data_IF_835502150457
#
_entry.id   IF_835502150457
#
_cell.length_a   1.000
_cell.length_b   1.000
_cell.length_c   1.000
_cell.angle_alpha   90.00
_cell.angle_beta   90.00
_cell.angle_gamma   90.00
#
_symmetry.space_group_name_H-M   'P 1'
#
loop_
_entity.id
_entity.type
_entity.pdbx_description
1 polymer ?
#
# COMPACT_ATOMS: atom_id res chain seq x y z
N UNK A 1 18.64 3.19 1.57
CA UNK A 1 17.17 2.37 0.77
C UNK A 1 16.43 2.25 1.75
N UNK A 2 14.75 2.48 1.30
CA UNK A 2 13.45 2.77 2.06
C UNK A 2 12.70 1.45 2.58
N UNK A 3 12.85 1.17 3.87
CA UNK A 3 12.79 0.22 4.45
C UNK A 3 11.79 0.67 5.77
N UNK A 4 10.49 -0.51 5.88
CA UNK A 4 9.87 -0.40 6.95
C UNK A 4 10.29 -1.33 8.45
N UNK A 5 10.80 -0.89 9.48
CA UNK A 5 10.91 -1.24 10.69
C UNK A 5 10.26 -1.60 11.63
N UNK A 6 9.84 -2.82 11.59
CA UNK A 6 8.80 -3.71 12.08
C UNK A 6 9.17 -3.69 13.25
N UNK A 7 8.71 -3.31 14.30
CA UNK A 7 9.12 -3.54 16.25
C UNK A 7 9.03 -5.08 16.57
N UNK A 8 9.78 -5.67 16.86
CA UNK A 8 9.88 -7.15 17.03
C UNK A 8 9.42 -8.22 16.05
N UNK A 9 9.98 -7.45 14.54
CA UNK A 9 9.62 -7.92 13.04
C UNK A 9 7.77 -8.02 12.94
N UNK A 10 6.84 -7.65 13.51
CA UNK A 10 5.75 -7.39 13.56
C UNK A 10 5.06 -6.74 13.08
N UNK A 11 5.34 -4.88 14.06
CA UNK A 11 4.57 -4.63 14.26
C UNK A 11 4.98 -3.01 13.82
N UNK A 12 4.50 -1.83 12.73
CA UNK A 12 5.08 -1.02 12.48
C UNK A 12 3.45 0.29 12.36
N UNK A 13 3.40 1.69 12.68
CA UNK A 13 2.34 3.06 12.33
C UNK A 13 2.39 3.20 10.98
N UNK A 14 1.76 3.66 10.56
CA UNK A 14 1.49 4.82 9.24
C UNK A 14 0.62 5.72 9.79
N UNK A 15 1.64 7.03 9.83
CA UNK A 15 1.21 8.40 10.28
C UNK A 15 1.49 9.45 9.62
N UNK A 16 0.70 10.73 9.37
CA UNK A 16 0.99 11.65 8.32
C UNK A 16 1.80 12.96 9.12
N UNK A 17 2.54 13.63 8.36
CA UNK A 17 3.23 14.28 9.39
C UNK A 17 3.27 15.78 8.68
N UNK A 18 3.41 16.68 8.89
CA UNK A 18 3.01 18.38 8.17
C UNK A 18 4.25 18.60 7.41
N UNK A 19 5.10 18.17 8.00
CA UNK A 19 6.27 18.31 7.17
C UNK A 19 7.72 17.78 7.33
N UNK A 20 9.11 17.61 6.96
CA UNK A 20 10.05 17.06 7.11
C UNK A 20 10.56 16.98 8.59
N UNK A 21 10.43 18.72 9.35
CA UNK A 21 11.23 18.16 10.52
C UNK A 21 9.90 17.47 11.86
N UNK A 22 8.72 17.75 11.60
CA UNK A 22 7.57 16.86 12.22
C UNK A 22 7.85 15.21 11.85
N UNK A 23 7.91 15.06 10.79
CA UNK A 23 8.17 13.57 10.11
C UNK A 23 9.89 13.01 10.85
N UNK A 24 10.79 13.58 11.10
CA UNK A 24 11.68 13.26 11.64
C UNK A 24 11.32 13.18 13.40
N UNK A 25 11.03 14.01 13.93
CA UNK A 25 10.06 13.82 15.06
C UNK A 25 9.12 12.50 15.43
N UNK A 26 8.24 12.02 14.53
CA UNK A 26 7.61 11.40 14.86
C UNK A 26 8.51 9.95 14.84
N UNK A 27 9.29 10.37 13.82
CA UNK A 27 9.48 8.85 13.04
C UNK A 27 10.78 8.06 14.51
N UNK A 28 11.52 9.28 15.35
CA UNK A 28 12.45 9.23 15.86
C UNK A 28 11.50 8.95 17.67
N UNK A 29 10.58 9.28 17.65
CA UNK A 29 9.33 8.97 18.66
C UNK A 29 9.02 7.39 18.76
N UNK A 30 8.91 7.08 17.31
CA UNK A 30 8.27 5.63 17.19
C UNK A 30 9.36 4.68 17.35
N UNK A 31 10.67 5.39 17.67
CA UNK A 31 12.06 4.25 17.83
C UNK A 31 11.99 3.68 16.15
N UNK A 32 11.83 4.47 15.50
CA UNK A 32 12.11 3.94 13.89
C UNK A 32 10.88 2.93 13.66
N UNK A 33 9.84 2.68 14.11
CA UNK A 33 8.44 1.89 13.85
C UNK A 33 7.28 2.18 13.46
N UNK A 34 8.04 3.39 12.53
CA UNK A 34 7.01 4.06 12.03
C UNK A 34 7.19 4.50 9.94
N UNK A 35 6.28 3.96 9.11
CA UNK A 35 5.87 5.14 8.00
C UNK A 35 4.77 6.54 7.85
N UNK A 36 5.99 7.08 7.18
CA UNK A 36 5.98 8.29 7.20
C UNK A 36 4.67 8.77 6.25
N UNK A 37 3.61 9.63 6.46
CA UNK A 37 2.72 9.90 5.05
C UNK A 37 2.79 10.79 3.94
N UNK A 38 3.18 10.99 2.91
CA UNK A 38 3.59 12.13 2.04
C UNK A 38 2.08 11.50 1.17
N UNK A 39 1.16 12.78 0.92
CA UNK A 39 -0.12 12.51 0.47
C UNK A 39 0.38 13.44 -1.41
N UNK A 40 0.04 12.37 -2.35
CA UNK A 40 0.11 13.11 -3.86
C UNK A 40 -1.49 13.93 -4.54
N UNK A 41 -2.55 14.14 -3.26
CA UNK A 41 -3.17 15.39 -3.33
C UNK A 41 -2.43 16.58 -3.55
N UNK A 42 -1.74 16.72 -2.59
CA UNK A 42 -1.04 17.70 -2.55
C UNK A 42 -0.20 18.53 -3.57
N UNK A 43 0.17 17.86 -4.65
CA UNK A 43 0.63 17.51 -6.11
C UNK A 43 -0.11 18.38 -7.01
N UNK A 44 -0.02 19.23 -7.56
CA UNK A 44 -0.66 18.93 -8.99
C UNK A 44 -0.56 18.26 -9.76
N UNK A 45 0.66 17.61 -10.37
CA UNK A 45 1.57 16.43 -11.45
C UNK A 45 2.43 15.76 -10.62
N UNK A 46 2.60 14.74 -11.66
CA UNK A 46 3.46 13.44 -10.64
C UNK A 46 5.02 14.57 -10.81
N UNK A 47 5.16 15.15 -11.82
CA UNK A 47 6.47 15.60 -12.30
C UNK A 47 7.36 16.23 -10.85
N UNK A 48 6.05 17.21 -10.30
CA UNK A 48 6.06 17.96 -9.07
C UNK A 48 6.42 17.07 -7.53
N UNK A 49 5.55 15.84 -7.61
CA UNK A 49 5.54 15.17 -6.48
C UNK A 49 6.87 14.39 -6.23
N UNK A 50 7.00 13.63 -7.47
CA UNK A 50 8.49 12.92 -7.25
C UNK A 50 9.74 13.68 -6.85
N UNK A 51 10.47 15.02 -7.24
CA UNK A 51 11.08 15.86 -6.41
C UNK A 51 11.25 15.91 -4.65
N UNK A 52 9.46 16.03 -4.49
CA UNK A 52 9.50 16.15 -3.35
C UNK A 52 9.31 15.07 -2.24
N UNK A 53 8.93 14.00 -2.83
CA UNK A 53 8.94 12.84 -2.27
C UNK A 53 10.33 12.22 -1.82
N UNK A 54 11.17 12.47 -2.88
CA UNK A 54 12.87 12.32 -2.86
C UNK A 54 13.25 12.97 -1.79
N UNK A 55 13.18 14.42 -1.63
CA UNK A 55 13.72 14.81 -0.94
C UNK A 55 12.83 14.84 1.01
N UNK A 56 11.66 14.32 1.16
CA UNK A 56 11.69 13.59 2.21
C UNK A 56 11.99 12.62 2.41
N UNK A 57 12.07 11.30 1.34
CA UNK A 57 13.52 9.98 1.61
C UNK A 57 14.51 10.41 1.89
N UNK A 58 15.16 11.33 1.26
CA UNK A 58 16.66 11.32 1.89
C UNK A 58 16.89 12.25 3.25
N UNK A 59 15.41 12.41 4.29
CA UNK A 59 15.66 13.03 5.46
C UNK A 59 15.30 11.81 6.24
N UNK A 60 13.91 10.94 5.79
CA UNK A 60 13.91 9.94 6.75
C UNK A 60 13.21 8.89 5.77
N UNK A 61 13.83 7.70 6.62
CA UNK A 61 14.52 6.39 6.10
C UNK A 61 13.05 5.18 5.28
N UNK A 62 11.87 5.98 5.92
CA UNK A 62 10.60 5.04 5.73
C UNK A 62 9.50 5.78 5.44
N UNK A 63 9.29 6.15 4.35
CA UNK A 63 8.20 7.03 3.36
C UNK A 63 6.73 6.52 3.34
N UNK A 64 5.86 6.42 2.81
CA UNK A 64 4.12 6.01 2.66
C UNK A 64 3.57 7.06 1.74
N UNK A 65 3.79 6.70 0.63
CA UNK A 65 3.13 7.76 -0.33
C UNK A 65 1.53 7.53 -0.38
N UNK A 66 1.10 8.61 -0.02
CA UNK A 66 -0.30 8.68 0.36
C UNK A 66 -1.54 9.17 -1.20
N UNK A 67 -2.96 8.76 -0.73
CA UNK A 67 -3.72 9.60 -1.58
C UNK A 67 -4.07 10.78 -1.71
N UNK A 68 -4.32 11.17 -0.07
CA UNK A 68 -4.88 12.16 0.60
C UNK A 68 -6.49 11.37 0.63
N UNK A 69 -7.27 11.60 2.08
CA UNK A 69 -8.30 11.36 2.60
C UNK A 69 -9.13 10.40 1.67
N UNK A 70 -8.10 9.05 1.20
CA UNK A 70 -8.57 7.77 0.42
C UNK A 70 -9.66 8.27 -1.29
N UNK A 71 -9.00 9.60 -1.33
CA UNK A 71 -9.55 9.89 -2.68
C UNK A 71 -9.36 9.01 -3.73
N UNK A 72 -10.17 8.24 -4.25
CA UNK A 72 -9.75 7.42 -5.74
C UNK A 72 -8.97 8.05 -6.97
N UNK A 73 -9.62 9.74 -6.77
CA UNK A 73 -8.94 10.50 -8.58
C UNK A 73 -7.30 10.46 -8.02
N UNK A 74 -6.71 10.13 -7.29
CA UNK A 74 -5.31 9.90 -6.52
C UNK A 74 -4.25 9.16 -7.29
N UNK A 75 -5.30 8.47 -7.74
CA UNK A 75 -4.91 6.73 -7.78
C UNK A 75 -3.65 6.49 -8.45
N UNK A 76 -3.63 7.83 -9.63
CA UNK A 76 -2.49 7.53 -10.76
C UNK A 76 -1.47 8.03 -10.26
N UNK A 77 -1.89 9.42 -9.41
CA UNK A 77 -0.33 10.20 -9.07
C UNK A 77 0.19 9.56 -8.08
N UNK A 78 -0.63 8.99 -6.86
CA UNK A 78 -0.19 7.96 -5.89
C UNK A 78 1.18 6.70 -5.98
N UNK A 79 0.37 6.04 -7.56
CA UNK A 79 0.94 5.00 -8.35
C UNK A 79 2.53 5.54 -8.37
N UNK A 80 2.12 6.70 -10.14
CA UNK A 80 3.28 6.66 -10.42
C UNK A 80 4.44 7.34 -9.42
N UNK A 81 4.07 8.11 -8.65
CA UNK A 81 4.92 9.01 -8.03
C UNK A 81 6.37 7.73 -7.12
N UNK A 82 4.76 6.90 -6.74
CA UNK A 82 5.73 5.72 -5.68
C UNK A 82 6.66 5.01 -7.30
N UNK A 83 6.13 4.43 -8.02
CA UNK A 83 6.74 4.03 -9.17
C UNK A 83 8.44 4.49 -9.53
N UNK A 84 8.28 6.03 -9.61
CA UNK A 84 9.59 6.76 -9.72
C UNK A 84 10.74 6.70 -8.49
N UNK A 85 10.05 6.81 -7.38
CA UNK A 85 10.50 7.13 -5.91
C UNK A 85 10.90 5.64 -5.35
N UNK A 86 10.48 4.36 -5.29
CA UNK A 86 10.40 3.88 -5.06
C UNK A 86 10.41 3.72 -3.07
N UNK A 87 8.93 4.09 -2.09
CA UNK A 87 9.28 4.82 -1.04
C UNK A 87 8.84 2.95 -0.31
N UNK A 88 8.89 3.35 0.90
CA UNK A 88 8.67 2.01 1.59
C UNK A 88 7.88 1.39 1.74
N UNK A 89 5.91 2.04 1.37
CA UNK A 89 4.97 2.22 1.46
C UNK A 89 4.12 2.95 0.79
N UNK A 90 3.14 2.31 0.11
CA UNK A 90 2.16 3.25 -1.12
C UNK A 90 1.22 2.71 -0.43
N UNK A 91 0.00 3.67 -0.55
CA UNK A 91 -1.75 3.51 -0.58
C UNK A 91 -2.12 3.67 -1.68
N UNK A 92 -3.38 2.80 -2.26
CA UNK A 92 -3.87 2.99 -3.16
C UNK A 92 -4.90 2.66 -3.15
N UNK A 93 -6.29 2.67 -4.27
CA UNK A 93 -7.79 2.57 -3.86
C UNK A 93 -7.40 1.40 -4.53
N UNK A 94 -9.30 0.51 -4.86
CA UNK A 94 -9.04 -0.80 -4.96
C UNK A 94 -8.88 -0.62 -6.86
N UNK A 95 -10.03 0.17 -7.44
CA UNK A 95 -9.67 0.19 -8.81
C UNK A 95 -8.17 0.88 -9.49
N UNK A 96 -7.60 1.32 -8.75
CA UNK A 96 -6.05 1.96 -8.28
C UNK A 96 -5.09 0.66 -8.33
N UNK A 97 -5.23 -0.56 -7.52
CA UNK A 97 -4.95 -1.13 -7.31
C UNK A 97 -4.34 -2.09 -8.23
N UNK A 98 -4.95 -2.53 -9.22
CA UNK A 98 -4.88 -3.32 -10.42
C UNK A 98 -3.77 -2.76 -11.09
N UNK A 99 -3.95 -1.39 -11.76
CA UNK A 99 -3.04 -0.77 -11.92
C UNK A 99 -1.33 -0.32 -11.23
N UNK A 100 -1.94 0.02 -9.96
CA UNK A 100 -0.48 0.43 -9.29
C UNK A 100 0.10 -1.02 -8.75
N UNK A 101 -0.50 -2.11 -8.59
CA UNK A 101 0.09 -3.34 -8.67
C UNK A 101 0.59 -3.52 -9.83
N UNK A 102 0.55 -3.08 -11.21
CA UNK A 102 0.79 -3.31 -12.98
C UNK A 102 2.10 -2.86 -12.34
N UNK A 103 2.34 -1.45 -12.33
CA UNK A 103 3.29 -0.27 -12.50
C UNK A 103 3.89 -0.55 -11.20
N UNK A 104 4.04 -1.32 -10.22
CA UNK A 104 4.67 -1.26 -8.91
C UNK A 104 4.99 -3.05 -8.58
N UNK A 105 4.40 -3.44 -9.08
CA UNK A 105 4.70 -5.26 -9.25
C UNK A 105 6.36 -5.32 -9.81
N UNK A 106 6.36 -4.56 -10.51
CA UNK A 106 7.81 -5.28 -11.05
C UNK A 106 8.57 -4.25 -10.36
N UNK A 107 8.44 -3.28 -10.28
CA UNK A 107 9.31 -2.15 -8.66
C UNK A 107 9.42 -3.04 -7.73
N UNK A 108 8.48 -3.78 -7.05
CA UNK A 108 8.16 -4.58 -5.84
C UNK A 108 9.37 -6.00 -6.39
N UNK A 109 8.80 -6.14 -7.24
CA UNK A 109 9.98 -7.29 -7.13
C UNK A 109 11.52 -6.90 -7.41
N UNK A 110 11.79 -5.76 -7.64
CA UNK A 110 12.86 -5.52 -8.29
C UNK A 110 13.68 -4.69 -7.45
N UNK A 111 13.26 -4.00 -6.22
CA UNK A 111 13.64 -2.91 -5.80
C UNK A 111 13.22 -3.12 -4.10
N UNK A 112 12.73 -4.13 -3.54
CA UNK A 112 12.77 -4.14 -2.35
C UNK A 112 11.40 -4.21 -1.75
N UNK A 113 9.97 -3.62 -2.41
CA UNK A 113 9.05 -3.78 -1.65
C UNK A 113 8.84 -5.17 -1.61
N UNK A 114 8.23 -5.43 -0.03
CA UNK A 114 8.56 -6.95 -0.31
C UNK A 114 6.91 -7.13 -0.25
N UNK A 115 5.77 -6.46 0.30
CA UNK A 115 4.65 -6.56 0.21
C UNK A 115 3.88 -5.92 -0.41
N UNK A 116 2.58 -6.22 -1.07
CA UNK A 116 1.26 -5.19 -1.66
C UNK A 116 0.19 -6.00 -0.39
N UNK A 117 -0.23 -4.80 0.03
CA UNK A 117 -1.55 -5.16 0.65
C UNK A 117 -2.80 -4.13 -0.37
N UNK A 118 -3.34 -5.41 -1.52
CA UNK A 118 -4.72 -5.15 -1.86
C UNK A 118 -5.81 -4.39 -1.56
N UNK A 119 -6.67 -3.37 -1.22
CA UNK A 119 -7.91 -3.17 -0.29
C UNK A 119 -8.81 -2.31 -0.50
N UNK A 120 -10.29 -2.22 -0.24
CA UNK A 120 -11.16 -1.92 -0.84
C UNK A 120 -12.18 -2.92 -2.37
N UNK A 121 -13.48 -2.50 -1.48
CA UNK A 121 -14.15 -2.94 -3.24
C UNK A 121 -13.99 -4.24 -3.60
N UNK A 122 -13.03 -5.67 -2.63
CA UNK A 122 -12.46 -6.45 -2.74
C UNK A 122 -14.05 -7.73 -2.85
N UNK A 123 -14.10 -8.72 -3.93
CA UNK A 123 -15.09 -9.49 -3.39
C UNK A 123 -14.64 -10.55 -4.14
N UNK A 124 -15.66 -12.01 -3.69
CA UNK A 124 -15.56 -13.10 -4.52
C UNK A 124 -14.78 -13.46 -5.99
N UNK A 125 -16.00 -12.26 -6.84
CA UNK A 125 -15.51 -12.62 -8.13
C UNK A 125 -14.37 -12.03 -8.62
N UNK A 126 -13.48 -10.84 -7.90
CA UNK A 126 -12.45 -10.21 -8.27
C UNK A 126 -11.11 -10.36 -6.86
N UNK A 127 -11.28 -11.49 -6.52
CA UNK A 127 -10.08 -11.40 -5.69
C UNK A 127 -8.98 -12.25 -6.78
N UNK A 128 -9.85 -13.01 -7.05
CA UNK A 128 -8.59 -14.24 -7.89
C UNK A 128 -7.94 -13.21 -8.92
N UNK A 129 -8.16 -12.76 -9.27
CA UNK A 129 -7.60 -12.07 -10.63
C UNK A 129 -6.58 -10.96 -10.00
N UNK A 130 -7.24 -10.21 -9.02
CA UNK A 130 -6.21 -9.43 -8.43
C UNK A 130 -4.83 -10.09 -7.74
N UNK A 131 -5.06 -11.20 -7.20
CA UNK A 131 -3.65 -12.16 -5.93
C UNK A 131 -3.21 -12.54 -7.84
N UNK A 132 -3.54 -13.21 -8.46
CA UNK A 132 -2.80 -13.47 -9.93
C UNK A 132 -1.74 -12.36 -9.96
N UNK A 133 -2.34 -11.12 -10.61
CA UNK A 133 -1.55 -10.37 -10.69
C UNK A 133 -1.00 -9.46 -10.03
N UNK A 134 -0.76 -9.38 -8.93
CA UNK A 134 0.20 -9.53 -8.01
C UNK A 134 1.55 -10.23 -7.88
N UNK A 135 1.08 -11.35 -7.99
CA UNK A 135 1.87 -12.64 -8.11
C UNK A 135 2.79 -12.97 -9.14
N UNK A 136 2.08 -13.05 -10.22
CA UNK A 136 2.15 -12.80 -11.46
C UNK A 136 3.70 -11.58 -11.99
N UNK A 137 3.19 -10.55 -11.59
CA UNK A 137 4.30 -9.36 -11.33
C UNK A 137 5.82 -9.81 -10.20
N UNK A 138 5.45 -10.92 -9.60
CA UNK A 138 6.76 -11.13 -8.54
C UNK A 138 6.98 -10.77 -7.48
N UNK A 139 5.93 -10.25 -6.97
CA UNK A 139 5.38 -9.85 -5.41
C UNK A 139 5.77 -10.53 -4.38
N UNK A 140 6.91 -10.49 -3.61
CA UNK A 140 7.12 -11.75 -2.28
C UNK A 140 6.19 -12.22 -1.90
N UNK A 141 4.80 -10.73 -1.22
CA UNK A 141 4.27 -11.37 -0.47
C UNK A 141 2.78 -10.43 -1.06
N UNK A 142 2.10 -10.98 -0.42
CA UNK A 142 0.52 -10.40 -1.24
C UNK A 142 -0.28 -10.59 0.08
N UNK A 143 -1.24 -9.45 0.61
CA UNK A 143 -2.21 -9.19 1.53
C UNK A 143 -3.48 -8.73 1.18
N UNK A 144 -4.46 -9.19 0.18
CA UNK A 144 -5.75 -8.27 -0.16
C UNK A 144 -6.61 -8.72 1.22
N UNK A 145 -6.95 -7.24 1.57
CA UNK A 145 -8.39 -7.31 2.42
C UNK A 145 -9.78 -7.42 1.77
N UNK A 146 -10.40 -8.46 1.94
CA UNK A 146 -11.88 -8.41 2.11
C UNK A 146 -12.59 -7.70 3.58
N UNK A 147 -13.56 -6.95 2.86
CA UNK A 147 -13.93 -6.33 4.23
C UNK A 147 -15.82 -6.65 4.05
N UNK A 148 -16.25 -5.52 3.46
CA UNK A 148 -18.12 -5.39 3.39
C UNK A 148 -19.08 -6.32 2.70
N UNK A 149 -17.97 -6.66 1.69
CA UNK A 149 -18.65 -7.71 0.46
C UNK A 149 -18.75 -9.07 1.06
N UNK A 150 -17.91 -9.47 2.31
CA UNK A 150 -17.79 -11.18 2.92
C UNK A 150 -18.65 -10.97 4.69
N UNK A 151 -19.24 -9.32 4.99
CA UNK A 151 -19.90 -9.35 5.83
C UNK A 151 -21.12 -9.40 6.64
N UNK A 152 -22.09 -10.06 6.98
CA UNK A 152 -23.19 -10.31 6.80
C UNK A 152 -23.59 -9.15 7.56
N UNK A 153 -24.86 -8.27 6.56
CA UNK A 153 -24.96 -6.78 7.23
C UNK A 153 -25.81 -7.24 7.88
N UNK A 154 -26.74 -8.12 8.57
CA UNK A 154 -27.82 -8.84 9.66
C UNK A 154 -26.95 -8.73 10.99
N UNK A 155 -25.80 -9.35 10.95
CA UNK A 155 -24.84 -9.79 12.01
C UNK A 155 -23.69 -9.13 12.26
N UNK A 156 -23.03 -8.47 10.96
CA UNK A 156 -22.05 -7.68 10.76
C UNK A 156 -20.65 -8.60 11.17
N UNK A 157 -21.01 -10.16 11.24
CA UNK A 157 -20.75 -11.30 10.94
C UNK A 157 -19.66 -11.09 9.64
N UNK A 158 -18.51 -11.41 9.90
CA UNK A 158 -17.42 -12.21 8.24
C UNK A 158 -18.18 -13.58 8.21
N UNK A 159 -18.52 -13.83 6.73
CA UNK A 159 -19.34 -15.03 6.16
C UNK A 159 -17.99 -16.54 6.70
N UNK A 160 -18.09 -17.08 7.14
CA UNK A 160 -17.24 -17.86 7.05
C UNK A 160 -17.13 -19.27 5.70
N UNK A 161 -18.06 -19.23 5.08
CA UNK A 161 -18.07 -19.81 4.22
C UNK A 161 -17.38 -19.11 2.98
N UNK A 162 -17.44 -17.51 3.46
CA UNK A 162 -16.77 -17.08 2.02
C UNK A 162 -15.32 -17.15 1.77
N UNK A 163 -14.54 -16.96 3.56
CA UNK A 163 -13.57 -17.13 3.99
C UNK A 163 -13.03 -18.23 3.65
N UNK A 164 -13.39 -19.74 3.32
CA UNK A 164 -13.86 -20.85 2.98
C UNK A 164 -12.68 -21.05 1.00
N UNK A 165 -14.23 -20.09 0.38
CA UNK A 165 -13.94 -19.64 -0.93
C UNK A 165 -12.82 -18.60 -0.89
N UNK A 166 -12.52 -17.85 -0.68
CA UNK A 166 -11.12 -17.01 -0.89
C UNK A 166 -9.42 -18.16 -0.36
N UNK A 167 -10.26 -19.01 0.70
CA UNK A 167 -8.90 -19.72 0.65
C UNK A 167 -8.50 -20.39 -0.11
N UNK A 168 -9.78 -21.12 -0.95
CA UNK A 168 -9.91 -22.09 -2.19
C UNK A 168 -8.95 -21.21 -3.21
N UNK A 169 -9.40 -20.05 -3.47
CA UNK A 169 -9.10 -19.59 -4.80
C UNK A 169 -7.34 -19.18 -4.36
N UNK A 170 -6.70 -18.56 -3.30
CA UNK A 170 -5.83 -18.87 -2.69
C UNK A 170 -4.64 -19.39 -2.82
N UNK A 171 -5.14 -21.47 -2.28
CA UNK A 171 -4.31 -22.74 -2.73
C UNK A 171 -4.73 -22.62 -4.33
N UNK A 172 -5.24 -22.26 -5.27
CA UNK A 172 -5.12 -22.52 -6.54
C UNK A 172 -4.22 -21.53 -7.22
N UNK A 173 -3.82 -20.54 -6.56
CA UNK A 173 -3.10 -19.38 -7.14
C UNK A 173 -1.51 -19.38 -6.22
N UNK A 174 -1.15 -19.64 -5.38
CA UNK A 174 0.27 -20.44 -4.45
C UNK A 174 0.19 -21.58 -5.15
#
# INVERSE_FOLDING_TARGET
>A
MQQINFYRQRVAINVLAKDIANAKAIYEAAEGHAVIGVLSAQFSTVEEGVPEVKRWMAEVPSISVGLGAGDPAQYYKAAMIAAHVHPAHVNQTFTGSGFAAGALATTAARYGMTLIEPTGGISLDNFGIILQTCLEAGVPRVMPHVYSSIIDPQTGNTRPEDVIRLMEIVKALV
#
